data_IF_935182559903
#
_entry.id   IF_935182559903
#
_cell.length_a   1.000
_cell.length_b   1.000
_cell.length_c   1.000
_cell.angle_alpha   90.00
_cell.angle_beta   90.00
_cell.angle_gamma   90.00
#
_symmetry.space_group_name_H-M   'P 1'
#
loop_
_entity.id
_entity.type
_entity.pdbx_description
1 polymer ?
#
# COMPACT_ATOMS: atom_id res chain seq x y z
N UNK A 1 13.99 -12.70 9.41
CA UNK A 1 13.43 -11.51 8.44
C UNK A 1 11.62 -11.80 8.88
N UNK A 2 11.00 -11.18 10.05
CA UNK A 2 9.51 -11.47 9.36
C UNK A 2 9.09 -10.33 8.42
N UNK A 3 8.56 -10.61 7.66
CA UNK A 3 7.85 -9.80 6.45
C UNK A 3 6.43 -8.97 7.15
N UNK A 4 6.92 -7.80 7.33
CA UNK A 4 5.21 -7.30 8.06
C UNK A 4 4.03 -7.50 7.19
N UNK A 5 3.06 -7.78 8.33
CA UNK A 5 1.72 -8.16 7.02
C UNK A 5 1.49 -6.89 6.12
N UNK A 6 0.59 -7.46 5.71
CA UNK A 6 0.10 -6.23 4.67
C UNK A 6 -1.16 -5.79 5.03
N UNK A 7 -0.65 -4.90 4.22
CA UNK A 7 -2.19 -3.75 4.42
C UNK A 7 -3.52 -4.21 3.93
N UNK A 8 -4.05 -5.32 4.74
CA UNK A 8 -5.46 -5.11 4.46
C UNK A 8 -6.28 -4.00 4.34
N UNK A 9 -7.03 -4.03 2.72
CA UNK A 9 -7.60 -3.22 1.81
C UNK A 9 -8.57 -3.29 0.93
N UNK A 10 -9.66 -3.28 1.41
CA UNK A 10 -10.89 -4.18 0.69
C UNK A 10 -11.80 -3.81 -0.68
N UNK A 11 -10.64 -3.97 -1.67
CA UNK A 11 -10.97 -3.96 -2.98
C UNK A 11 -10.99 -4.97 -4.13
N UNK A 12 -12.37 -5.20 -4.56
CA UNK A 12 -12.46 -5.90 -5.51
C UNK A 12 -12.18 -5.90 -7.05
N UNK A 13 -11.60 -4.73 -7.38
CA UNK A 13 -11.11 -4.15 -8.88
C UNK A 13 -10.18 -3.94 -9.29
N UNK A 14 -9.86 -4.62 -10.76
CA UNK A 14 -8.25 -4.56 -11.14
C UNK A 14 -7.85 -3.34 -11.59
N UNK A 15 -8.72 -2.24 -11.28
CA UNK A 15 -8.09 -0.68 -11.50
C UNK A 15 -8.32 0.36 -10.27
N UNK A 16 -9.09 -0.41 -9.34
CA UNK A 16 -9.25 0.47 -8.33
C UNK A 16 -8.19 2.03 -8.11
N UNK A 17 -7.40 1.41 -7.77
CA UNK A 17 -6.39 2.79 -7.51
C UNK A 17 -6.45 3.89 -8.62
N UNK A 18 -6.56 3.21 -9.82
CA UNK A 18 -5.71 4.49 -11.08
C UNK A 18 -7.59 4.70 -11.64
N UNK A 19 -8.16 4.27 -11.45
CA UNK A 19 -9.41 4.79 -12.14
C UNK A 19 -10.98 4.54 -11.35
N UNK A 20 -10.54 5.06 -9.70
CA UNK A 20 -11.48 5.15 -9.26
C UNK A 20 -10.88 6.07 -7.87
N UNK A 21 -11.15 7.47 -7.83
CA UNK A 21 -10.61 8.42 -7.46
C UNK A 21 -10.47 8.17 -5.60
N UNK A 22 -12.16 8.09 -4.63
CA UNK A 22 -12.37 7.57 -3.59
C UNK A 22 -11.99 6.33 -3.28
N UNK A 23 -11.51 5.31 -4.37
CA UNK A 23 -10.88 3.81 -3.96
C UNK A 23 -9.44 4.29 -3.66
N UNK A 24 -8.72 5.12 -4.57
CA UNK A 24 -7.33 6.16 -4.00
C UNK A 24 -6.93 6.44 -2.47
N UNK A 25 -7.78 7.42 -1.89
CA UNK A 25 -8.20 8.44 -1.31
C UNK A 25 -8.38 7.38 -0.12
N UNK A 26 -9.31 6.41 0.51
CA UNK A 26 -9.06 5.46 1.37
C UNK A 26 -7.94 4.16 1.10
N UNK A 27 -7.47 3.74 -0.04
CA UNK A 27 -5.95 3.27 0.63
C UNK A 27 -5.05 4.49 0.83
N UNK A 28 -4.97 5.35 0.31
CA UNK A 28 -3.89 6.45 1.17
C UNK A 28 -4.35 6.48 2.70
N UNK A 29 -5.60 6.40 3.40
CA UNK A 29 -5.88 6.80 3.96
C UNK A 29 -5.42 5.56 5.29
N UNK A 30 -5.66 4.57 4.53
CA UNK A 30 -5.13 2.95 5.37
C UNK A 30 -3.92 2.92 5.17
N UNK A 31 -2.92 3.10 4.47
CA UNK A 31 -1.59 3.11 4.16
C UNK A 31 -1.46 4.37 5.57
N UNK A 32 -1.47 5.55 5.46
CA UNK A 32 -1.04 6.77 7.12
C UNK A 32 -1.61 6.01 8.02
N UNK A 33 -2.80 5.33 8.24
CA UNK A 33 -3.21 5.04 9.19
C UNK A 33 -2.21 3.88 9.82
N UNK A 34 -1.70 2.74 9.43
CA UNK A 34 -0.99 1.99 9.45
C UNK A 34 0.19 1.91 9.56
N UNK A 35 0.65 3.46 9.22
CA UNK A 35 1.98 3.80 9.58
C UNK A 35 2.48 3.30 10.72
N UNK A 36 3.68 2.65 11.08
CA UNK A 36 4.93 2.25 12.37
C UNK A 36 4.94 3.89 13.18
N UNK A 37 5.15 4.06 14.07
CA UNK A 37 4.72 5.05 15.27
C UNK A 37 6.43 5.75 15.03
N UNK A 38 6.86 4.90 14.80
CA UNK A 38 8.39 5.66 14.13
C UNK A 38 8.48 5.69 12.70
N UNK A 39 7.36 5.72 12.29
CA UNK A 39 7.78 6.39 10.81
C UNK A 39 7.52 7.89 10.44
N UNK A 40 8.75 8.37 9.80
CA UNK A 40 8.41 10.12 9.74
C UNK A 40 8.16 9.90 8.39
N UNK A 41 7.17 9.12 7.53
CA UNK A 41 6.75 9.45 6.60
C UNK A 41 6.02 7.84 5.91
N UNK A 42 4.98 8.38 5.20
CA UNK A 42 4.23 7.20 4.22
C UNK A 42 3.59 7.31 3.17
N UNK A 43 4.33 6.78 2.08
CA UNK A 43 4.44 6.87 0.83
C UNK A 43 3.82 5.49 0.27
N UNK A 44 2.84 5.79 -0.74
CA UNK A 44 3.03 4.76 -2.06
C UNK A 44 3.85 4.97 -3.12
N UNK A 45 4.70 4.08 -3.12
CA UNK A 45 5.93 3.81 -3.81
C UNK A 45 5.86 3.64 -5.16
N UNK A 46 4.54 3.00 -5.58
CA UNK A 46 4.16 2.34 -7.00
C UNK A 46 2.66 1.25 -7.07
N UNK A 47 2.28 1.63 -8.26
CA UNK A 47 1.68 0.60 -8.53
C UNK A 47 2.02 -0.36 -9.78
N UNK A 48 1.50 -1.74 -9.94
CA UNK A 48 2.01 -2.66 -10.46
C UNK A 48 0.38 -3.28 -10.58
N UNK A 49 -0.09 -4.07 -12.12
CA UNK A 49 -0.70 -5.41 -11.93
C UNK A 49 0.01 -6.53 -11.72
N UNK A 50 -0.09 -7.41 -10.98
CA UNK A 50 0.15 -8.55 -10.85
C UNK A 50 -0.23 -9.73 -12.06
N UNK A 51 1.39 -10.05 -12.52
CA UNK A 51 1.07 -11.07 -13.51
C UNK A 51 0.21 -12.72 -13.19
N UNK A 52 0.08 -12.92 -11.86
CA UNK A 52 0.03 -14.37 -11.45
C UNK A 52 -1.95 -13.92 -11.18
N UNK A 53 -2.33 -12.87 -10.44
CA UNK A 53 -4.06 -12.91 -10.63
C UNK A 53 -4.13 -11.85 -10.96
N UNK A 54 -3.68 -11.39 -11.55
CA UNK A 54 -4.37 -9.46 -12.91
C UNK A 54 -5.33 -8.85 -12.13
N UNK A 55 -4.49 -8.59 -10.68
CA UNK A 55 -4.71 -7.50 -9.54
C UNK A 55 -3.95 -6.81 -9.39
N UNK A 56 -4.48 -5.36 -9.40
CA UNK A 56 -3.46 -4.43 -8.37
C UNK A 56 -3.20 -3.97 -7.39
N UNK A 57 -1.11 -4.14 -7.61
CA UNK A 57 -0.98 -4.08 -6.28
C UNK A 57 -0.43 -3.12 -6.40
N UNK A 58 -0.28 -2.64 -4.74
CA UNK A 58 0.94 -1.36 -4.61
C UNK A 58 1.92 -1.96 -3.42
N UNK A 59 2.67 -0.75 -3.72
CA UNK A 59 4.10 -1.09 -2.21
C UNK A 59 3.29 0.10 -1.81
N UNK A 60 3.20 0.26 -0.50
CA UNK A 60 3.85 1.37 0.51
C UNK A 60 4.50 1.60 1.38
N UNK A 61 5.52 2.58 1.47
CA UNK A 61 7.27 2.85 2.15
C UNK A 61 6.82 3.18 3.32
N UNK A 62 7.14 2.68 4.81
CA UNK A 62 7.31 4.02 5.66
C UNK A 62 8.39 4.25 5.75
N UNK A 63 9.36 5.01 5.26
CA UNK A 63 10.45 5.96 6.56
C UNK A 63 10.50 6.44 7.72
N UNK A 64 11.34 5.51 7.93
CA UNK A 64 11.68 5.88 9.43
C UNK A 64 13.62 6.60 9.94
N UNK A 65 13.12 7.30 8.69
CA UNK A 65 14.68 8.04 8.66
C UNK A 65 15.80 7.32 8.05
N UNK A 66 16.52 6.13 8.86
CA UNK A 66 17.57 5.09 8.96
C UNK A 66 17.30 4.64 8.11
N UNK A 67 15.86 3.92 8.00
CA UNK A 67 15.52 2.75 7.13
C UNK A 67 14.12 3.07 6.45
N UNK A 68 13.84 2.06 5.76
CA UNK A 68 12.22 1.83 4.61
C UNK A 68 11.89 0.58 4.80
N UNK A 69 11.20 0.61 5.41
CA UNK A 69 10.06 -0.57 5.74
C UNK A 69 9.20 -0.67 4.44
N UNK A 70 8.70 -1.84 3.39
CA UNK A 70 8.20 -1.64 2.91
C UNK A 70 6.89 -2.90 2.80
N UNK A 71 6.07 -2.16 3.02
CA UNK A 71 4.49 -3.43 2.76
C UNK A 71 4.00 -3.12 1.85
N UNK A 72 3.11 -4.76 1.41
CA UNK A 72 2.79 -5.06 -0.03
C UNK A 72 1.15 -4.48 0.44
N UNK A 73 0.45 -3.73 -0.84
CA UNK A 73 -0.82 -3.00 -0.84
C UNK A 73 -1.66 -4.25 -1.39
N UNK A 74 -2.50 -5.44 -0.47
CA UNK A 74 -3.61 -5.80 -1.53
C UNK A 74 -4.97 -5.89 -1.55
N UNK A 75 -5.53 -6.04 -2.62
CA UNK A 75 -7.02 -5.60 -2.69
C UNK A 75 -7.65 -6.99 -1.95
#
# INVERSE_FOLDING_TARGET
>A
PGMSAPIETHWYDDKAYSTKPDVKQEIEAAVRAQAPADASAAYIAGWHTSRSDGRDHGTADYDRGESLERRHIYP
#
